data_IF_587138667370
#
_entry.id   IF_587138667370
#
_cell.length_a   1.000
_cell.length_b   1.000
_cell.length_c   1.000
_cell.angle_alpha   90.00
_cell.angle_beta   90.00
_cell.angle_gamma   90.00
#
_symmetry.space_group_name_H-M   'P 1'
#
loop_
_entity.id
_entity.type
_entity.pdbx_description
1 polymer ?
#
# COMPACT_ATOMS: atom_id res chain seq x y z
N UNK A 1 9.69 -19.79 17.72
CA UNK A 1 9.57 -19.74 16.44
C UNK A 1 7.89 -19.20 16.75
N UNK A 2 8.41 -17.40 15.65
CA UNK A 2 6.87 -16.76 15.39
C UNK A 2 6.01 -17.14 14.55
N UNK A 3 4.62 -18.02 15.04
CA UNK A 3 4.44 -18.51 14.13
C UNK A 3 3.41 -17.48 12.81
N UNK A 4 3.15 -18.51 12.02
CA UNK A 4 2.96 -17.67 10.12
C UNK A 4 1.97 -16.83 10.45
N UNK A 5 2.00 -15.33 9.96
CA UNK A 5 1.38 -14.10 10.40
C UNK A 5 0.04 -14.60 8.95
N UNK A 6 -0.90 -14.03 9.86
CA UNK A 6 -2.46 -14.08 8.84
C UNK A 6 -2.55 -12.22 8.81
N UNK A 7 -3.41 -12.32 7.71
CA UNK A 7 -3.73 -10.77 6.78
C UNK A 7 -4.95 -10.68 6.56
N UNK A 8 -5.66 -9.63 7.07
CA UNK A 8 -7.29 -9.62 6.74
C UNK A 8 -6.80 -8.26 5.44
N UNK A 9 -7.58 -8.15 4.58
CA UNK A 9 -7.35 -7.44 3.46
C UNK A 9 -8.93 -7.07 3.29
N UNK A 10 -9.06 -5.63 3.35
CA UNK A 10 -10.33 -5.01 3.32
C UNK A 10 -10.61 -3.59 1.86
N UNK A 11 -11.46 -3.63 1.46
CA UNK A 11 -11.82 -2.63 0.54
C UNK A 11 -12.11 -1.83 1.38
N UNK A 12 -13.24 -1.55 1.86
CA UNK A 12 -13.87 -0.91 2.59
C UNK A 12 -13.24 0.17 3.71
N UNK A 13 -12.64 0.88 3.44
CA UNK A 13 -12.00 1.68 4.61
C UNK A 13 -12.86 2.49 5.56
N UNK A 14 -14.03 2.90 5.09
CA UNK A 14 -14.89 3.67 6.45
C UNK A 14 -15.46 2.23 7.12
N UNK A 15 -15.58 1.19 6.85
CA UNK A 15 -15.96 -0.06 7.97
C UNK A 15 -15.09 0.32 8.58
N UNK A 16 -13.82 0.16 8.84
CA UNK A 16 -12.56 0.50 9.85
C UNK A 16 -13.26 0.90 11.10
N UNK A 17 -13.36 0.41 12.20
CA UNK A 17 -13.42 1.06 13.54
C UNK A 17 -11.98 1.30 14.34
N UNK A 18 -12.09 1.74 14.97
CA UNK A 18 -11.03 2.50 15.91
C UNK A 18 -9.93 1.47 15.91
N UNK A 19 -9.88 0.45 16.44
CA UNK A 19 -9.35 -0.44 17.07
C UNK A 19 -8.58 -1.06 15.94
N UNK A 20 -9.32 -1.33 14.92
CA UNK A 20 -9.07 -1.88 13.41
C UNK A 20 -8.18 -0.51 12.57
N UNK A 21 -8.23 0.00 12.75
CA UNK A 21 -7.41 1.16 11.80
C UNK A 21 -6.06 1.19 12.55
N UNK A 22 -6.01 1.12 14.18
CA UNK A 22 -4.91 0.56 14.48
C UNK A 22 -3.59 -0.56 13.85
N UNK A 23 -4.81 -1.62 13.55
CA UNK A 23 -3.84 -2.87 13.21
C UNK A 23 -3.63 -2.42 11.83
N UNK A 24 -3.76 -1.40 10.86
CA UNK A 24 -3.56 -1.38 9.79
C UNK A 24 -2.20 -1.32 9.08
N UNK A 25 -1.71 -2.01 8.50
CA UNK A 25 -0.04 -1.88 8.28
C UNK A 25 0.29 -1.52 6.83
N UNK A 26 -0.62 -2.10 5.79
CA UNK A 26 -0.50 -1.23 4.60
C UNK A 26 -1.94 -0.72 3.60
N UNK A 27 -1.29 0.23 2.99
CA UNK A 27 -2.41 0.36 1.81
C UNK A 27 -2.19 0.24 0.42
N UNK A 28 -2.76 -0.42 0.05
CA UNK A 28 -3.02 -0.14 -1.94
C UNK A 28 -3.46 1.46 -2.13
N UNK A 29 -3.34 2.49 -3.16
CA UNK A 29 -3.67 3.37 -3.15
C UNK A 29 -3.94 3.69 -4.72
N UNK A 30 -4.71 4.55 -4.46
CA UNK A 30 -5.54 4.35 -6.19
C UNK A 30 -4.66 6.02 -7.14
N UNK A 31 -4.02 6.49 -5.87
CA UNK A 31 -3.28 7.94 -6.48
C UNK A 31 -4.19 9.30 -6.74
N UNK A 32 -5.34 9.06 -6.08
CA UNK A 32 -6.95 9.86 -5.91
C UNK A 32 -6.76 10.82 -3.93
N UNK A 33 -6.69 11.77 -4.07
CA UNK A 33 -6.84 12.41 -2.50
C UNK A 33 -7.64 11.65 -1.63
N UNK A 34 -9.15 11.61 -2.74
CA UNK A 34 -10.18 11.73 -2.38
C UNK A 34 -10.31 10.21 -1.68
N UNK A 35 -9.40 9.18 -1.83
CA UNK A 35 -9.30 7.92 -1.51
C UNK A 35 -9.38 7.64 0.16
N UNK A 36 -8.83 8.81 0.83
CA UNK A 36 -8.48 9.41 2.29
C UNK A 36 -9.88 10.27 2.78
N UNK A 37 -10.74 10.27 2.29
CA UNK A 37 -11.90 11.28 2.92
C UNK A 37 -12.34 10.81 4.35
N UNK A 38 -12.54 9.81 4.15
CA UNK A 38 -13.30 8.83 5.32
C UNK A 38 -12.00 8.18 5.80
N UNK A 39 -10.80 8.35 6.32
CA UNK A 39 -10.11 7.59 6.58
C UNK A 39 -9.71 8.03 8.29
N UNK A 40 -9.16 7.54 9.05
CA UNK A 40 -9.00 7.64 10.73
C UNK A 40 -8.03 8.47 10.77
N UNK A 41 -6.85 8.95 9.78
CA UNK A 41 -5.99 9.55 10.41
C UNK A 41 -6.14 11.33 9.41
N UNK A 42 -5.74 11.88 9.77
CA UNK A 42 -5.74 13.59 8.84
C UNK A 42 -4.51 13.47 7.75
N UNK A 43 -5.19 13.01 6.25
CA UNK A 43 -4.51 12.96 5.09
C UNK A 43 -3.29 12.41 4.58
N UNK A 44 -2.44 12.11 3.37
CA UNK A 44 -1.99 11.17 2.96
C UNK A 44 -0.36 11.57 3.78
N UNK A 45 -0.16 12.59 4.53
CA UNK A 45 1.05 12.04 4.87
C UNK A 45 1.10 11.26 6.35
N UNK A 46 0.07 11.43 7.29
CA UNK A 46 -0.49 10.88 8.55
C UNK A 46 -0.67 9.85 8.05
N UNK A 47 -1.15 9.20 7.31
CA UNK A 47 -1.70 7.79 6.91
C UNK A 47 0.02 7.36 6.84
N UNK A 48 1.35 7.67 5.91
CA UNK A 48 2.02 6.94 5.30
C UNK A 48 3.34 7.41 6.45
N UNK A 49 3.39 7.70 7.38
CA UNK A 49 3.89 7.99 8.08
C UNK A 49 3.50 6.77 9.39
N UNK A 50 2.75 6.19 9.51
CA UNK A 50 1.70 4.99 10.32
C UNK A 50 1.81 3.43 9.67
N UNK A 51 1.57 3.72 8.32
CA UNK A 51 1.62 2.59 7.57
C UNK A 51 2.26 2.58 5.99
N UNK A 52 2.91 1.57 5.62
CA UNK A 52 3.07 1.05 4.08
C UNK A 52 2.11 1.67 2.89
N UNK A 53 2.42 2.46 2.04
CA UNK A 53 1.77 2.73 1.15
C UNK A 53 2.60 1.86 -0.01
N UNK A 54 1.25 1.14 -0.93
CA UNK A 54 1.95 0.77 -2.31
C UNK A 54 0.87 1.35 -3.48
N UNK A 55 1.61 1.95 -4.38
CA UNK A 55 0.77 1.96 -5.65
C UNK A 55 0.91 1.17 -6.77
N UNK A 56 0.47 0.27 -7.26
CA UNK A 56 0.68 -0.49 -8.43
C UNK A 56 0.23 0.05 -9.62
N UNK A 57 0.87 0.01 -10.68
CA UNK A 57 1.00 0.58 -12.00
C UNK A 57 1.73 -0.04 -13.06
N UNK A 58 1.10 -0.06 -14.49
CA UNK A 58 1.45 -0.89 -15.46
C UNK A 58 3.00 0.11 -16.12
N UNK A 59 3.90 -0.28 -16.25
CA UNK A 59 5.38 -0.13 -16.79
C UNK A 59 5.28 0.89 -18.17
N UNK A 60 4.08 0.62 -18.90
CA UNK A 60 3.54 1.25 -20.42
C UNK A 60 2.98 3.13 -19.88
N UNK A 61 1.67 2.96 -18.53
CA UNK A 61 1.40 4.18 -18.32
C UNK A 61 1.84 5.01 -18.36
N UNK A 62 0.96 6.33 -18.36
CA UNK A 62 1.96 7.66 -18.71
C UNK A 62 2.46 7.94 -17.39
N UNK A 63 3.19 9.24 -17.30
CA UNK A 63 4.25 9.55 -16.45
C UNK A 63 3.32 10.46 -15.49
N UNK A 64 2.15 11.25 -15.75
CA UNK A 64 1.03 11.70 -15.22
C UNK A 64 -0.12 11.06 -14.01
N UNK A 65 0.25 9.49 -14.39
CA UNK A 65 -0.25 8.63 -13.62
C UNK A 65 -0.03 8.87 -11.98
N UNK A 66 1.57 8.87 -12.17
CA UNK A 66 2.00 8.97 -10.92
C UNK A 66 2.28 9.99 -9.94
N UNK A 67 1.93 11.37 -10.68
CA UNK A 67 2.17 12.68 -10.73
C UNK A 67 2.24 12.92 -9.19
N UNK A 68 0.75 12.69 -8.55
CA UNK A 68 0.56 13.12 -7.32
C UNK A 68 1.22 12.16 -6.71
N UNK A 69 0.96 10.80 -6.90
CA UNK A 69 1.48 9.53 -5.80
C UNK A 69 3.09 9.52 -5.97
N UNK A 70 4.00 10.76 -6.49
CA UNK A 70 5.18 10.95 -6.37
C UNK A 70 5.72 11.48 -5.09
N UNK A 71 4.56 12.30 -5.06
CA UNK A 71 4.59 13.44 -3.79
C UNK A 71 4.45 12.57 -2.18
N UNK A 72 3.88 11.72 -2.12
CA UNK A 72 3.43 10.52 -1.05
C UNK A 72 4.87 9.56 -0.93
N UNK A 73 4.44 9.03 0.62
CA UNK A 73 5.41 8.37 0.86
C UNK A 73 4.85 6.86 0.73
N UNK A 74 5.28 6.50 -0.47
CA UNK A 74 4.74 5.22 -1.29
C UNK A 74 5.61 4.49 -2.03
N UNK A 75 5.17 2.99 -1.62
CA UNK A 75 6.11 2.35 -2.88
C UNK A 75 5.58 2.34 -4.10
N UNK A 76 6.36 2.46 -5.20
CA UNK A 76 5.88 2.16 -6.53
C UNK A 76 5.97 1.19 -7.05
N UNK A 77 4.76 -0.02 -7.34
CA UNK A 77 4.94 -1.56 -7.90
C UNK A 77 4.80 -1.64 -9.24
N UNK A 78 5.60 -1.59 -9.72
CA UNK A 78 5.36 -2.17 -11.63
C UNK A 78 5.44 -3.30 -11.92
N UNK A 79 4.16 -3.58 -12.75
CA UNK A 79 3.75 -4.36 -13.32
C UNK A 79 3.48 -4.43 -15.08
N UNK A 80 4.14 -5.46 -15.75
CA UNK A 80 3.75 -5.38 -17.19
C UNK A 80 2.55 -6.04 -17.51
N UNK A 81 1.98 -5.38 -18.58
CA UNK A 81 0.71 -6.29 -19.58
C UNK A 81 0.96 -6.91 -19.93
N UNK A 82 2.17 -7.22 -20.50
CA UNK A 82 2.71 -8.55 -22.03
C UNK A 82 3.35 -9.82 -20.59
N UNK A 83 4.18 -9.19 -19.54
CA UNK A 83 5.19 -9.52 -18.79
C UNK A 83 5.25 -10.52 -17.93
N UNK A 84 4.16 -12.18 -17.94
CA UNK A 84 3.31 -12.45 -16.54
C UNK A 84 4.79 -12.82 -15.63
N UNK A 85 5.34 -13.21 -16.12
CA UNK A 85 6.96 -13.89 -15.67
C UNK A 85 7.10 -12.70 -14.42
N UNK A 86 7.25 -11.56 -14.82
CA UNK A 86 7.58 -10.48 -14.18
C UNK A 86 6.91 -10.01 -12.53
N UNK A 87 5.01 -10.84 -12.87
CA UNK A 87 4.82 -10.55 -11.42
C UNK A 87 5.36 -10.76 -10.18
N UNK A 88 5.72 -12.36 -10.08
CA UNK A 88 6.35 -13.02 -9.15
C UNK A 88 7.65 -12.10 -8.33
N UNK A 89 8.28 -11.61 -9.38
CA UNK A 89 9.12 -10.13 -8.67
C UNK A 89 8.48 -9.19 -8.10
N UNK A 90 7.77 -8.60 -8.88
CA UNK A 90 6.82 -7.57 -8.51
C UNK A 90 5.81 -7.79 -6.99
N UNK A 91 4.96 -9.24 -7.06
CA UNK A 91 4.54 -9.43 -5.98
C UNK A 91 5.83 -10.00 -4.55
N UNK A 92 7.14 -10.41 -4.89
CA UNK A 92 8.42 -10.19 -3.79
C UNK A 92 8.46 -9.47 -3.23
N UNK A 93 8.72 -8.25 -4.21
CA UNK A 93 8.72 -6.78 -3.70
C UNK A 93 7.72 -6.30 -2.82
N UNK A 94 6.81 -6.53 -2.90
CA UNK A 94 5.58 -6.27 -1.84
C UNK A 94 5.51 -6.72 -0.78
N UNK A 95 5.64 -7.98 -1.15
CA UNK A 95 6.11 -8.98 0.65
C UNK A 95 7.11 -8.47 1.44
N UNK A 96 8.38 -8.53 0.86
CA UNK A 96 9.53 -8.12 1.52
C UNK A 96 9.31 -6.68 2.23
N UNK A 97 8.94 -5.49 1.65
CA UNK A 97 8.62 -4.44 2.35
C UNK A 97 7.33 -4.51 3.09
N UNK A 98 6.55 -5.21 3.11
CA UNK A 98 5.18 -5.63 3.64
C UNK A 98 6.10 -6.08 5.22
N UNK A 99 6.96 -7.14 5.03
CA UNK A 99 7.43 -7.95 5.96
C UNK A 99 8.75 -6.66 7.12
N UNK A 100 9.53 -6.06 6.39
CA UNK A 100 10.44 -5.30 6.84
C UNK A 100 9.42 -4.06 8.11
N UNK A 101 8.20 -4.12 7.44
CA UNK A 101 7.79 -2.66 8.30
C UNK A 101 7.18 -3.69 9.07
N UNK A 102 6.03 -4.59 9.06
CA UNK A 102 5.92 -5.32 10.28
C UNK A 102 6.47 -5.90 11.09
N UNK A 103 8.17 -6.04 10.96
CA UNK A 103 8.89 -7.03 11.87
C UNK A 103 9.65 -5.53 12.20
N UNK A 104 9.64 -4.02 11.98
CA UNK A 104 9.89 -2.70 12.37
C UNK A 104 9.45 -2.42 13.55
N UNK A 105 7.97 -2.62 13.89
CA UNK A 105 6.93 -2.67 14.45
C UNK A 105 6.64 -3.07 15.46
N UNK A 106 7.34 -4.54 15.16
CA UNK A 106 6.94 -5.54 16.36
C UNK A 106 8.15 -5.67 17.40
#
# INVERSE_FOLDING_TARGET
AAGPVAFEVRDKPASLKADDSARVVAVFVLGKEWQFKDWPFKGHVDIFNKVIGFFVRFEDDSVDSAKVVKQWNVKIIFISKNKRHQDRPAALEVWDRLDEFVRARS
#
